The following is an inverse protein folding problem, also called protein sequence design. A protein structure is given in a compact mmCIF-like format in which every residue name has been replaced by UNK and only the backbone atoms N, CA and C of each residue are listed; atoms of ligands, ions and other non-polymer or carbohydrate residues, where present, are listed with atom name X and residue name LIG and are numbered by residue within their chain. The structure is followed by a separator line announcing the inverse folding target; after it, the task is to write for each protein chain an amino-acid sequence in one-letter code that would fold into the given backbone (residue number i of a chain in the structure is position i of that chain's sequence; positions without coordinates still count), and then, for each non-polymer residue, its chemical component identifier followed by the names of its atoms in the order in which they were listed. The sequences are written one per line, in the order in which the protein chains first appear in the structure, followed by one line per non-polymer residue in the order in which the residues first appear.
data_IF_260348375846
#
_entry.id   IF_260348375846
#
_cell.length_a   1.000
_cell.length_b   1.000
_cell.length_c   1.000
_cell.angle_alpha   90.00
_cell.angle_beta   90.00
_cell.angle_gamma   90.00
#
_symmetry.space_group_name_H-M   'P 1'
#
loop_
_entity.id
_entity.type
_entity.pdbx_description
1 polymer ?
#
# COMPACT_ATOMS: atom_id res chain seq x y z
N UNK A 1 -22.81 7.99 16.05
CA UNK A 1 -21.77 8.46 14.72
C UNK A 1 -20.69 8.50 14.81
N UNK A 2 -20.27 9.35 15.98
CA UNK A 2 -18.74 9.80 16.67
C UNK A 2 -17.92 8.90 16.63
N UNK A 3 -18.03 7.58 17.19
CA UNK A 3 -17.07 6.78 16.93
C UNK A 3 -16.92 5.64 16.12
N UNK A 4 -17.61 5.48 15.01
CA UNK A 4 -17.70 5.01 13.76
C UNK A 4 -16.55 5.35 13.09
N UNK A 5 -16.72 6.77 12.81
CA UNK A 5 -15.82 7.65 12.35
C UNK A 5 -14.39 7.72 12.66
N UNK A 6 -14.04 7.66 14.18
CA UNK A 6 -12.93 7.56 15.05
C UNK A 6 -12.46 6.11 14.20
N UNK A 7 -13.09 4.95 14.42
CA UNK A 7 -12.57 3.67 14.35
C UNK A 7 -12.14 3.44 12.98
N UNK A 8 -12.97 4.29 12.27
CA UNK A 8 -12.51 4.15 10.35
C UNK A 8 -10.74 4.97 10.55
N UNK A 9 -10.93 6.23 11.30
CA UNK A 9 -9.72 7.02 11.44
C UNK A 9 -8.25 5.88 12.17
N UNK A 10 -8.78 5.56 12.86
CA UNK A 10 -7.66 5.00 13.69
C UNK A 10 -7.38 3.46 12.96
N UNK A 11 -8.02 2.78 12.24
CA UNK A 11 -7.53 1.81 11.32
C UNK A 11 -6.61 2.35 10.22
N UNK A 12 -7.49 3.55 9.61
CA UNK A 12 -6.13 3.84 8.66
C UNK A 12 -4.91 4.55 8.87
N UNK A 13 -4.73 5.36 10.41
CA UNK A 13 -4.02 5.48 10.62
C UNK A 13 -2.60 4.02 11.12
N UNK A 14 -3.57 3.04 11.71
CA UNK A 14 -3.26 1.70 12.09
C UNK A 14 -2.11 1.45 10.57
N UNK A 15 -2.85 1.66 9.48
CA UNK A 15 -2.22 0.56 8.40
C UNK A 15 -1.18 1.55 7.94
N UNK A 16 -1.18 2.79 8.10
CA UNK A 16 -0.22 3.68 7.35
C UNK A 16 1.36 3.55 8.07
N UNK A 17 0.77 3.73 9.70
CA UNK A 17 2.47 3.26 10.78
C UNK A 17 2.84 2.18 9.78
N UNK A 18 2.11 0.87 10.33
CA UNK A 18 2.27 -0.59 9.66
C UNK A 18 3.12 -0.65 8.39
N UNK A 19 2.51 -0.04 7.66
CA UNK A 19 3.64 -0.03 6.37
C UNK A 19 4.33 0.50 5.92
N UNK A 20 5.02 1.95 7.03
CA UNK A 20 5.68 2.76 7.14
C UNK A 20 7.07 2.43 7.92
N UNK A 21 6.58 1.61 9.30
CA UNK A 21 7.19 0.91 9.94
C UNK A 21 8.35 -0.19 9.79
N UNK A 22 7.59 -1.37 8.44
CA UNK A 22 7.60 -2.13 7.85
C UNK A 22 9.26 -1.40 6.55
N UNK A 23 8.28 -0.44 6.08
CA UNK A 23 9.23 0.09 4.68
C UNK A 23 10.14 0.95 5.15
N UNK A 24 10.55 1.89 6.44
CA UNK A 24 11.65 1.99 6.77
C UNK A 24 12.84 1.67 7.46
N UNK A 25 12.09 0.41 8.06
CA UNK A 25 13.23 -0.59 8.86
C UNK A 25 14.40 -1.00 7.48
N UNK A 26 15.80 -1.01 8.10
CA UNK A 26 16.61 -1.55 7.39
C UNK A 26 16.64 -2.57 7.49
N UNK A 27 16.51 -3.57 8.62
CA UNK A 27 16.13 -5.13 8.65
C UNK A 27 15.08 -5.73 9.40
N UNK A 28 14.58 -6.27 8.41
CA UNK A 28 12.90 -7.25 9.11
C UNK A 28 13.26 -7.89 10.05
N UNK A 29 14.03 -8.64 10.19
CA UNK A 29 14.47 -9.78 11.56
C UNK A 29 14.69 -8.70 12.51
N UNK A 30 15.34 -8.05 13.05
CA UNK A 30 15.57 -7.04 13.69
C UNK A 30 14.09 -6.37 14.35
N UNK A 31 13.79 -6.33 13.77
CA UNK A 31 12.22 -5.17 14.05
C UNK A 31 11.41 -6.78 14.56
N UNK A 32 11.55 -7.81 13.91
CA UNK A 32 10.76 -8.86 14.50
C UNK A 32 11.28 -9.22 15.73
N UNK A 33 12.93 -9.13 15.93
CA UNK A 33 13.72 -10.05 16.86
C UNK A 33 13.56 -9.15 17.90
N UNK A 34 13.09 -7.86 17.89
CA UNK A 34 13.35 -6.67 19.01
C UNK A 34 14.74 -6.11 19.78
N UNK A 35 15.75 -6.67 18.25
CA UNK A 35 17.07 -5.86 18.82
C UNK A 35 17.78 -4.56 18.47
N UNK A 36 16.88 -4.57 17.47
CA UNK A 36 17.39 -3.21 16.98
C UNK A 36 16.98 -2.50 15.79
N UNK A 37 15.88 -1.31 16.19
CA UNK A 37 15.40 -0.29 15.05
C UNK A 37 15.93 0.52 14.29
N UNK A 38 16.96 0.66 13.57
CA UNK A 38 17.88 1.44 13.05
C UNK A 38 17.20 2.60 12.29
N UNK A 39 16.40 3.57 12.86
CA UNK A 39 16.16 4.53 11.78
C UNK A 39 17.59 5.85 11.75
N UNK A 40 17.99 5.88 10.47
CA UNK A 40 19.35 6.44 10.37
C UNK A 40 18.92 7.27 9.42
N UNK A 41 18.27 8.41 10.18
CA UNK A 41 18.07 9.89 9.72
C UNK A 41 19.16 10.80 9.14
N UNK A 42 18.95 10.88 7.51
CA UNK A 42 20.09 11.70 6.91
C UNK A 42 19.31 13.49 6.92
N UNK A 43 19.58 14.19 7.14
CA UNK A 43 19.20 15.51 7.00
C UNK A 43 18.96 16.27 5.23
N UNK A 44 20.06 15.53 4.58
CA UNK A 44 20.40 16.31 3.31
C UNK A 44 20.01 15.34 2.61
N UNK A 45 18.86 15.04 2.50
CA UNK A 45 18.66 13.56 1.00
C UNK A 45 19.26 14.05 -0.15
N UNK A 46 19.82 13.19 -0.92
CA UNK A 46 19.69 13.57 -3.14
C UNK A 46 18.36 12.95 -3.44
N UNK A 47 17.97 14.15 -3.93
CA UNK A 47 16.43 13.43 -4.27
C UNK A 47 16.55 12.77 -5.94
N UNK A 48 18.08 13.09 -6.19
CA UNK A 48 18.75 12.68 -7.86
C UNK A 48 18.26 11.06 -7.54
N UNK A 49 18.30 10.47 -5.99
CA UNK A 49 17.74 9.09 -5.94
C UNK A 49 16.78 8.39 -6.44
N UNK A 50 15.58 9.18 -6.22
CA UNK A 50 13.91 8.89 -6.97
C UNK A 50 13.63 8.78 -8.14
N UNK A 51 14.87 9.07 -8.96
CA UNK A 51 15.20 9.02 -10.76
C UNK A 51 15.87 7.74 -11.01
N UNK A 52 16.46 7.43 -10.16
CA UNK A 52 17.41 6.13 -10.05
C UNK A 52 16.53 4.99 -10.58
N UNK A 53 16.58 3.82 -11.79
CA UNK A 53 16.09 2.76 -12.36
C UNK A 53 17.09 1.84 -12.81
N UNK A 54 18.31 1.69 -12.57
CA UNK A 54 19.10 0.90 -12.87
C UNK A 54 19.85 -0.27 -12.16
N UNK A 55 19.06 0.06 -11.15
CA UNK A 55 19.65 -0.71 -9.82
C UNK A 55 17.94 -1.60 -9.63
N UNK A 56 17.48 -2.05 -10.94
CA UNK A 56 15.91 -2.90 -10.63
C UNK A 56 16.76 -4.57 -10.57
N UNK A 57 16.70 -4.92 -10.05
CA UNK A 57 17.22 -6.27 -10.05
C UNK A 57 16.07 -7.48 -9.85
N UNK A 58 15.29 -7.17 -10.87
CA UNK A 58 14.35 -8.34 -11.41
C UNK A 58 14.99 -10.04 -11.15
N UNK A 59 16.02 -10.22 -11.26
CA UNK A 59 16.63 -11.24 -11.02
C UNK A 59 17.15 -11.79 -9.29
N UNK A 60 16.92 -10.80 -8.24
CA UNK A 60 17.05 -11.18 -7.13
C UNK A 60 16.04 -11.15 -6.59
N UNK A 61 15.69 -13.12 -6.46
CA UNK A 61 14.56 -13.16 -5.65
C UNK A 61 14.38 -12.19 -4.14
N UNK A 62 15.38 -11.58 -3.91
CA UNK A 62 14.63 -11.07 -2.32
C UNK A 62 14.30 -9.97 -3.23
N UNK A 63 14.55 -9.35 -3.52
CA UNK A 63 13.97 -7.57 -4.89
C UNK A 63 12.74 -7.85 -4.66
N UNK A 64 12.22 -8.88 -5.56
CA UNK A 64 11.01 -9.32 -6.50
C UNK A 64 10.09 -9.84 -5.02
N UNK A 65 10.61 -10.26 -4.09
CA UNK A 65 9.42 -10.92 -3.09
C UNK A 65 9.10 -9.24 -2.15
N UNK A 66 9.90 -8.35 -1.81
CA UNK A 66 10.26 -7.32 -0.83
C UNK A 66 9.17 -6.42 -2.11
N UNK A 67 9.43 -6.57 -3.47
CA UNK A 67 8.41 -5.49 -4.05
C UNK A 67 6.78 -6.04 -4.16
N UNK A 68 7.13 -7.52 -4.21
CA UNK A 68 5.66 -8.16 -3.95
C UNK A 68 4.69 -7.60 -2.83
N UNK A 69 5.40 -8.18 -1.88
CA UNK A 69 5.29 -7.52 -0.31
C UNK A 69 4.45 -5.95 -0.54
N UNK A 70 5.43 -5.05 -1.05
CA UNK A 70 5.20 -3.77 -1.28
C UNK A 70 3.26 -3.74 -2.01
N UNK A 71 3.39 -4.27 -3.38
CA UNK A 71 2.27 -3.93 -4.09
C UNK A 71 0.58 -4.89 -3.42
N UNK A 72 1.21 -6.12 -2.73
CA UNK A 72 -0.04 -6.92 -1.99
C UNK A 72 -0.51 -5.71 -0.71
N UNK A 73 0.36 -5.05 -0.05
CA UNK A 73 0.15 -4.26 0.78
C UNK A 73 -0.86 -2.99 0.12
N UNK A 74 -0.44 -2.64 -0.51
CA UNK A 74 -1.59 -1.48 -1.41
C UNK A 74 -2.44 -2.26 -2.04
N UNK A 75 -2.73 -3.40 -2.22
CA UNK A 75 -3.54 -4.27 -2.41
C UNK A 75 -4.84 -3.87 -1.45
N UNK A 76 -4.69 -4.59 -0.43
CA UNK A 76 -5.21 -5.28 0.62
C UNK A 76 -5.73 -3.51 1.21
N UNK A 77 -4.35 -2.33 1.40
CA UNK A 77 -4.63 -1.01 2.01
C UNK A 77 -6.17 -0.78 1.09
N UNK A 78 -5.94 -0.44 -0.30
CA UNK A 78 -6.87 0.25 -0.91
C UNK A 78 -8.47 -0.95 -0.88
N UNK A 79 -8.23 -1.85 -0.87
CA UNK A 79 -9.78 -2.55 -0.30
C UNK A 79 -10.65 -1.81 0.87
N UNK A 80 -9.47 -1.96 1.75
CA UNK A 80 -9.63 -1.93 3.27
C UNK A 80 -10.58 -0.65 3.10
N UNK A 81 -9.38 0.60 2.43
CA UNK A 81 -10.05 1.38 2.25
C UNK A 81 -11.25 2.65 1.58
N UNK A 82 -11.57 1.47 0.42
CA UNK A 82 -12.90 1.86 -0.07
C UNK A 82 -13.42 0.83 0.86
N UNK A 83 -13.87 0.03 1.59
CA UNK A 83 -14.62 -0.43 2.37
C UNK A 83 -15.02 0.65 3.71
N UNK A 84 -14.56 1.48 3.79
CA UNK A 84 -14.56 2.24 4.95
C UNK A 84 -15.09 3.28 4.21
N UNK A 85 -14.27 4.26 3.62
CA UNK A 85 -14.55 5.11 2.75
C UNK A 85 -14.66 5.21 1.30
N UNK A 86 -15.21 6.37 0.50
CA UNK A 86 -15.40 6.18 -0.89
C UNK A 86 -14.25 5.73 -1.67
N UNK A 87 -14.67 5.24 -2.71
CA UNK A 87 -13.03 4.72 -3.88
C UNK A 87 -12.53 5.17 -3.91
N UNK A 88 -12.37 7.21 -4.36
CA UNK A 88 -12.46 8.07 -4.77
C UNK A 88 -10.79 8.76 -3.88
N UNK A 89 -11.46 8.17 -2.07
CA UNK A 89 -10.81 9.21 -1.45
C UNK A 89 -9.65 7.45 -0.96
N UNK A 90 -9.91 6.47 -1.18
CA UNK A 90 -8.89 5.23 -1.21
C UNK A 90 -7.99 5.01 -2.24
N UNK A 91 -8.11 5.38 -3.03
CA UNK A 91 -7.38 6.21 -4.22
C UNK A 91 -6.29 7.67 -3.95
N UNK A 92 -6.83 8.33 -3.70
CA UNK A 92 -5.99 9.52 -2.81
C UNK A 92 -5.20 9.13 -1.54
N UNK A 93 -5.53 8.52 -0.87
CA UNK A 93 -4.25 7.83 0.01
C UNK A 93 -3.73 6.78 -0.17
N UNK A 94 -3.68 5.80 -1.74
CA UNK A 94 -3.08 5.61 -1.68
C UNK A 94 -1.74 5.64 -2.77
N UNK A 95 -2.40 6.95 -3.61
CA UNK A 95 -1.20 7.47 -3.45
C UNK A 95 -0.36 8.71 -3.43
N UNK A 96 -1.35 9.34 -1.87
CA UNK A 96 -0.50 9.94 -1.02
C UNK A 96 0.50 8.72 -0.46
N UNK A 97 0.25 7.53 0.36
CA UNK A 97 1.04 6.96 1.00
C UNK A 97 2.18 6.80 0.08
N UNK A 98 1.83 6.70 -1.19
CA UNK A 98 3.01 5.39 -1.66
C UNK A 98 4.07 6.90 -2.48
N UNK A 99 3.68 8.12 -3.00
CA UNK A 99 4.48 8.97 -2.82
C UNK A 99 4.42 9.47 -1.32
N UNK A 100 4.47 9.52 -0.12
CA UNK A 100 4.98 10.36 0.73
C UNK A 100 5.94 9.37 1.21
N UNK A 101 6.11 7.84 0.88
CA UNK A 101 6.97 6.83 1.51
C UNK A 101 8.09 6.71 0.40
N UNK A 102 8.21 6.85 -0.66
CA UNK A 102 9.19 7.10 -1.27
C UNK A 102 10.29 8.71 -0.84
N UNK A 103 9.56 9.59 -0.77
CA UNK A 103 9.95 10.66 -0.06
C UNK A 103 10.83 10.65 1.17
N UNK A 104 10.06 10.19 2.17
CA UNK A 104 10.52 9.77 3.17
C UNK A 104 11.38 8.75 3.16
N UNK A 105 12.00 7.99 2.48
CA UNK A 105 12.72 7.59 2.60
C UNK A 105 14.01 7.40 2.14
N UNK A 106 13.90 8.87 1.40
CA UNK A 106 15.31 9.31 1.28
C UNK A 106 15.98 9.62 2.81
N UNK A 107 14.87 10.24 3.76
CA UNK A 107 15.55 10.31 4.75
C UNK A 107 15.69 9.48 5.76
N UNK A 108 15.38 7.86 5.65
CA UNK A 108 16.00 7.31 6.47
C UNK A 108 17.07 6.38 5.75
N UNK A 109 18.21 6.61 4.93
CA UNK A 109 18.93 5.43 4.42
C UNK A 109 18.63 4.18 3.53
N UNK A 110 16.97 4.78 3.44
CA UNK A 110 16.93 3.79 2.14
C UNK A 110 16.92 4.29 0.89
N UNK A 111 16.78 3.59 -0.26
CA UNK A 111 16.88 4.23 -1.67
C UNK A 111 15.17 4.26 -1.75
N UNK A 112 14.83 5.90 -1.71
CA UNK A 112 13.41 5.95 -2.13
C UNK A 112 13.19 6.33 -3.78
N UNK A 113 12.64 5.19 -4.85
CA UNK A 113 12.64 5.33 -6.10
C UNK A 113 11.31 5.34 -6.65
N UNK A 114 10.97 6.33 -7.90
CA UNK A 114 9.63 6.12 -8.58
C UNK A 114 9.27 5.05 -8.97
N UNK A 115 10.46 3.99 -9.15
CA UNK A 115 9.88 2.93 -9.65
C UNK A 115 9.13 2.31 -8.64
N UNK A 116 9.79 2.03 -7.42
CA UNK A 116 9.03 1.97 -6.37
C UNK A 116 7.56 1.86 -5.87
N UNK A 117 6.96 3.65 -5.89
CA UNK A 117 5.75 4.03 -5.85
C UNK A 117 5.06 3.22 -7.48
N UNK A 118 5.41 3.12 -8.58
CA UNK A 118 5.07 2.12 -9.31
C UNK A 118 4.40 0.82 -9.04
N UNK A 119 5.40 0.17 -8.35
CA UNK A 119 4.86 -1.43 -7.40
C UNK A 119 3.54 -0.91 -6.70
N UNK A 120 3.90 -0.06 -5.92
CA UNK A 120 2.74 0.30 -4.24
C UNK A 120 1.77 0.50 -5.74
N UNK A 121 1.62 1.45 -6.71
CA UNK A 121 0.09 1.89 -7.27
C UNK A 121 -0.13 0.92 -8.12
N UNK A 122 0.36 -0.01 -8.51
CA UNK A 122 0.22 -1.35 -9.55
C UNK A 122 -0.76 -2.57 -8.01
N UNK A 123 -0.28 -2.22 -7.22
CA UNK A 123 -1.01 -3.08 -5.98
C UNK A 123 -2.23 -2.03 -5.36
N UNK A 124 -1.94 -1.07 -5.61
CA UNK A 124 -3.83 0.00 -5.47
C UNK A 124 -4.82 -0.15 -6.97
N UNK A 125 -4.32 -0.25 -7.96
CA UNK A 125 -4.81 -0.19 -8.55
C UNK A 125 -5.72 -2.02 -8.97
N UNK A 126 -4.98 -3.23 -8.86
CA UNK A 126 -5.31 -4.53 -8.40
C UNK A 126 -6.68 -4.48 -7.38
N UNK A 127 -6.18 -3.93 -6.40
CA UNK A 127 -7.37 -3.90 -5.46
C UNK A 127 -8.64 -3.14 -5.87
N UNK A 128 -8.34 -2.10 -6.56
CA UNK A 128 -9.67 -1.05 -7.34
C UNK A 128 -10.42 -2.04 -8.10
N UNK A 129 -9.43 -2.80 -9.02
CA UNK A 129 -10.12 -3.98 -10.22
C UNK A 129 -10.90 -4.71 -9.56
N UNK A 130 -10.83 -5.35 -8.30
CA UNK A 130 -10.77 -6.82 -7.72
C UNK A 130 -12.03 -6.19 -6.96
N UNK A 131 -12.05 -5.07 -6.37
CA UNK A 131 -13.83 -4.72 -5.99
C UNK A 131 -14.38 -4.65 -6.82
N UNK A 132 -13.98 -3.89 -8.12
CA UNK A 132 -14.81 -3.49 -9.33
C UNK A 132 -16.06 -5.14 -9.73
N UNK A 133 -14.76 -6.04 -10.14
CA UNK A 133 -15.22 -7.42 -10.07
C UNK A 133 -15.97 -8.27 -9.05
N UNK A 134 -15.86 -8.32 -8.22
CA UNK A 134 -16.99 -8.34 -6.87
C UNK A 134 -18.11 -7.99 -7.06
N UNK A 135 -18.04 -6.46 -7.12
CA UNK A 135 -19.05 -6.01 -7.20
C UNK A 135 -20.47 -6.05 -8.47
N UNK A 136 -19.68 -6.16 -9.44
CA UNK A 136 -20.23 -6.81 -10.84
C UNK A 136 -20.87 -8.13 -10.33
N UNK A 137 -20.17 -9.19 -10.18
CA UNK A 137 -20.60 -10.63 -9.95
C UNK A 137 -21.72 -10.23 -9.08
N UNK A 138 -21.50 -9.98 -7.81
CA UNK A 138 -22.70 -9.50 -7.07
C UNK A 138 -24.05 -8.79 -7.57
N UNK A 139 -24.20 -8.11 -8.20
CA UNK A 139 -25.29 -7.50 -9.02
C UNK A 139 -25.86 -8.07 -10.28
N UNK A 140 -25.06 -9.37 -10.94
CA UNK A 140 -25.33 -10.27 -11.04
C UNK A 140 -26.41 -11.15 -11.04
N UNK A 141 -25.49 -12.11 -9.78
CA UNK A 141 -26.54 -13.05 -8.62
C UNK A 141 -27.65 -12.57 -8.39
N UNK A 142 -27.81 -11.02 -7.89
CA UNK A 142 -28.56 -10.40 -7.51
C UNK A 142 -29.90 -10.87 -8.71
N UNK A 143 -29.75 -10.60 -10.17
CA UNK A 143 -30.83 -10.24 -10.95
C UNK A 143 -31.35 -11.51 -11.29
N UNK A 144 -30.41 -12.53 -11.18
CA UNK A 144 -30.56 -13.95 -11.86
C UNK A 144 -31.79 -14.40 -10.62
N UNK A 145 -30.85 -14.52 -9.56
CA UNK A 145 -32.18 -14.86 -8.26
C UNK A 145 -33.57 -13.77 -8.22
N UNK A 146 -33.41 -12.56 -8.53
CA UNK A 146 -34.73 -11.95 -8.71
C UNK A 146 -35.65 -12.52 -9.48
N UNK A 147 -35.31 -12.92 -10.91
CA UNK A 147 -35.85 -13.70 -12.39
C UNK A 147 -36.40 -14.74 -11.61
N UNK A 148 -35.91 -15.65 -11.23
CA UNK A 148 -36.07 -16.63 -10.59
C UNK A 148 -37.65 -17.21 -9.73
N UNK A 149 -37.05 -15.73 -8.78
CA UNK A 149 -38.87 -15.63 -7.90
C UNK A 149 -39.64 -15.40 -8.94
N UNK A 150 -39.75 -14.87 -10.17
CA UNK A 150 -40.99 -13.98 -10.80
C UNK A 150 -41.68 -15.01 -11.63
N UNK A 151 -40.90 -16.31 -11.61
CA UNK A 151 -41.44 -17.48 -12.94
C UNK A 151 -42.29 -18.34 -11.96
#
# INVERSE_FOLDING_TARGET
MRGRVFMKFLTALFLIIAFSLFSFTSDLLSLLTGDYIGLTIRRDPDFSDLFIYHDIALHSKFYVITKMGHAFFFLFFTMIMTYMYRMRTAILWAVFLAASSEILQLYTMRSGRIVDMIYDLSGALAGIILIKLISAYSKHVQIVEGNRQKM
#
